data_IF_030688886921
#
_entry.id   IF_030688886921
#
_cell.length_a   1.000
_cell.length_b   1.000
_cell.length_c   1.000
_cell.angle_alpha   90.00
_cell.angle_beta   90.00
_cell.angle_gamma   90.00
#
_symmetry.space_group_name_H-M   'P 1'
#
loop_
_entity.id
_entity.type
_entity.pdbx_description
1 polymer ?
#
# COMPACT_ATOMS: atom_id res chain seq x y z
N UNK A 1 -14.78 12.29 -12.90
CA UNK A 1 -13.60 12.02 -13.45
C UNK A 1 -13.58 13.21 -14.84
N UNK A 2 -14.60 13.01 -15.40
CA UNK A 2 -14.81 14.49 -16.60
C UNK A 2 -14.15 15.69 -16.06
N UNK A 3 -14.91 16.35 -14.54
CA UNK A 3 -14.29 17.22 -13.97
C UNK A 3 -12.47 17.50 -13.89
N UNK A 4 -12.02 16.66 -14.03
CA UNK A 4 -10.60 16.86 -13.34
C UNK A 4 -9.77 17.54 -15.49
N UNK A 5 -10.43 16.69 -16.27
CA UNK A 5 -10.08 16.18 -17.49
C UNK A 5 -10.67 17.42 -17.98
N UNK A 6 -11.86 17.76 -18.03
CA UNK A 6 -12.42 19.03 -18.73
C UNK A 6 -11.54 20.55 -18.02
N UNK A 7 -11.09 20.39 -16.77
CA UNK A 7 -10.22 21.09 -16.84
C UNK A 7 -11.35 22.43 -15.31
N UNK A 8 -12.34 21.79 -15.14
CA UNK A 8 -13.09 22.34 -14.25
C UNK A 8 -12.50 22.97 -12.40
N UNK A 9 -11.17 22.32 -12.62
CA UNK A 9 -10.70 22.34 -10.90
C UNK A 9 -9.73 23.65 -11.43
N UNK A 10 -9.53 24.01 -12.42
CA UNK A 10 -8.10 24.56 -13.04
C UNK A 10 -6.73 23.45 -13.26
N UNK A 11 -5.79 24.17 -12.82
CA UNK A 11 -4.55 23.18 -13.20
C UNK A 11 -4.08 22.63 -12.20
N UNK A 12 -3.95 21.08 -12.49
CA UNK A 12 -3.96 20.32 -11.42
C UNK A 12 -2.56 20.47 -10.57
N UNK A 13 -2.10 20.84 -9.45
CA UNK A 13 -1.03 20.90 -8.70
C UNK A 13 -0.50 19.66 -8.12
N UNK A 14 -1.20 18.66 -7.23
CA UNK A 14 -1.42 17.86 -6.55
C UNK A 14 -2.60 17.14 -6.44
N UNK A 15 -2.17 15.67 -5.82
CA UNK A 15 -2.92 14.62 -5.31
C UNK A 15 -2.47 14.20 -4.29
N UNK A 16 -3.35 14.05 -3.12
CA UNK A 16 -2.90 13.33 -1.95
C UNK A 16 -4.12 12.20 -2.27
N UNK A 17 -3.89 10.88 -2.27
CA UNK A 17 -4.57 9.74 -2.18
C UNK A 17 -4.16 8.59 -0.73
N UNK A 18 -4.72 8.04 -0.51
CA UNK A 18 -4.89 7.38 0.82
C UNK A 18 -5.83 5.86 0.42
N UNK A 19 -5.28 4.86 0.54
CA UNK A 19 -6.00 3.51 0.83
C UNK A 19 -5.30 3.04 2.13
N UNK A 20 -6.37 2.63 3.23
CA UNK A 20 -6.86 2.25 4.52
C UNK A 20 -6.81 0.88 4.54
N UNK A 21 -5.97 -0.48 4.73
CA UNK A 21 -6.08 -1.47 4.79
C UNK A 21 -6.24 -1.86 6.38
N UNK A 22 -7.35 -2.43 6.43
CA UNK A 22 -7.41 -3.64 7.50
C UNK A 22 -5.94 -4.20 8.11
N UNK A 23 -5.97 -4.14 9.56
CA UNK A 23 -4.48 -4.82 10.10
C UNK A 23 -4.37 -6.06 9.92
N UNK A 24 -5.56 -6.74 9.59
CA UNK A 24 -5.60 -8.76 9.47
C UNK A 24 -5.25 -8.81 7.87
N UNK A 25 -5.33 -7.91 7.16
CA UNK A 25 -4.83 -8.18 5.52
C UNK A 25 -3.31 -8.27 6.29
N UNK A 26 -2.42 -7.66 6.89
CA UNK A 26 -1.19 -7.80 7.30
C UNK A 26 -0.78 -8.99 7.63
N UNK A 27 -1.36 -9.74 8.81
CA UNK A 27 -1.14 -10.60 9.65
C UNK A 27 -1.26 -11.96 9.06
N UNK A 28 -2.69 -11.97 8.29
CA UNK A 28 -3.09 -12.95 7.45
C UNK A 28 -2.25 -13.51 6.39
N UNK A 29 -1.82 -12.42 5.52
CA UNK A 29 -1.44 -12.24 4.07
C UNK A 29 0.26 -12.60 4.08
N UNK A 30 0.86 -11.67 5.27
CA UNK A 30 2.01 -11.15 4.75
C UNK A 30 3.00 -11.59 6.58
N UNK A 31 2.25 -12.21 6.97
CA UNK A 31 3.05 -12.92 8.56
C UNK A 31 2.63 -14.51 8.45
N UNK A 32 1.28 -14.82 8.24
CA UNK A 32 1.41 -16.48 8.28
C UNK A 32 0.54 -16.56 7.10
N UNK A 33 0.53 -16.09 5.75
CA UNK A 33 0.25 -16.48 4.59
C UNK A 33 1.00 -16.72 3.47
N UNK A 34 0.18 -17.03 2.26
CA UNK A 34 1.17 -16.75 1.10
C UNK A 34 2.71 -15.56 0.80
N UNK A 35 2.22 -15.04 1.45
CA UNK A 35 3.24 -13.79 1.12
C UNK A 35 4.33 -13.23 2.59
N UNK A 36 4.40 -14.29 3.12
CA UNK A 36 4.71 -14.41 4.35
C UNK A 36 6.63 -14.18 3.63
N UNK A 37 7.44 -14.40 3.06
CA UNK A 37 8.37 -14.17 2.46
C UNK A 37 8.70 -13.24 1.29
N UNK A 38 9.49 -12.25 1.69
CA UNK A 38 9.22 -11.38 0.82
C UNK A 38 10.12 -11.38 -0.77
N UNK A 39 10.54 -12.86 -0.67
CA UNK A 39 10.91 -13.37 -2.29
C UNK A 39 9.95 -14.08 -3.51
N UNK A 40 9.15 -14.39 -2.36
CA UNK A 40 7.73 -14.61 -3.18
C UNK A 40 6.01 -14.10 -2.81
N UNK A 41 6.79 -12.61 -2.49
CA UNK A 41 5.38 -11.77 -2.17
C UNK A 41 5.35 -10.27 -3.47
N UNK A 42 4.52 -9.71 -3.55
CA UNK A 42 4.72 -8.67 -3.79
C UNK A 42 4.36 -7.58 -2.77
N UNK A 43 5.12 -6.11 -2.92
CA UNK A 43 4.77 -5.29 -1.61
C UNK A 43 3.37 -5.21 -2.17
N UNK A 44 2.62 -4.25 -0.51
CA UNK A 44 0.97 -4.42 -0.52
C UNK A 44 0.76 -3.57 -1.31
N UNK A 45 1.26 -2.04 -1.53
CA UNK A 45 1.09 -1.40 -2.15
C UNK A 45 0.15 -1.67 -3.79
N UNK A 46 1.43 -2.81 -4.52
CA UNK A 46 0.98 -3.50 -5.81
C UNK A 46 -0.16 -4.43 -5.07
N UNK A 47 -0.14 -5.88 -3.98
CA UNK A 47 -0.97 -6.30 -3.85
C UNK A 47 -2.37 -6.17 -3.75
N UNK A 48 -2.63 -5.00 -3.48
CA UNK A 48 -3.93 -4.23 -2.67
C UNK A 48 -4.07 -3.18 -3.01
N UNK A 49 -3.15 -2.23 -3.74
CA UNK A 49 -3.56 -0.93 -4.40
C UNK A 49 -3.08 -0.64 -5.79
N UNK A 50 -2.75 -1.80 -6.86
CA UNK A 50 -2.39 -1.34 -7.71
C UNK A 50 -3.23 -0.69 -8.63
N UNK A 51 -4.77 -0.90 -8.48
CA UNK A 51 -5.36 0.20 -8.96
C UNK A 51 -5.51 1.39 -8.91
N UNK A 52 -4.90 1.61 -7.68
CA UNK A 52 -5.52 3.19 -7.19
C UNK A 52 -4.40 3.72 -8.14
N UNK A 53 -3.24 3.02 -8.22
CA UNK A 53 -1.82 3.58 -9.39
C UNK A 53 -2.63 4.05 -10.57
N UNK A 54 -3.49 3.39 -11.56
CA UNK A 54 -4.11 3.06 -12.44
C UNK A 54 -5.35 4.15 -12.28
N UNK A 55 -5.94 4.17 -11.59
CA UNK A 55 -6.73 5.29 -11.15
C UNK A 55 -6.33 6.57 -11.61
N UNK A 56 -5.15 6.85 -10.32
CA UNK A 56 -4.10 8.29 -10.56
C UNK A 56 -3.92 8.45 -11.73
N UNK A 57 -2.90 7.45 -12.87
CA UNK A 57 -2.37 7.40 -13.84
C UNK A 57 -3.89 8.36 -14.73
N UNK A 58 -5.16 7.62 -14.83
CA UNK A 58 -6.40 7.77 -15.95
C UNK A 58 -6.96 9.29 -15.26
N UNK A 59 -6.84 9.74 -14.18
CA UNK A 59 -7.01 11.03 -14.02
C UNK A 59 -6.09 12.33 -13.72
N UNK A 60 -4.49 11.66 -13.76
CA UNK A 60 -3.81 13.10 -14.47
C UNK A 60 -3.58 12.73 -15.82
N UNK A 61 -3.36 11.28 -16.69
CA UNK A 61 -3.45 11.45 -17.87
C UNK A 61 -1.82 11.79 -18.44
N UNK A 62 -0.97 11.02 -17.82
CA UNK A 62 0.54 11.10 -18.28
C UNK A 62 1.24 10.45 -17.04
N UNK A 63 2.17 10.13 -17.49
CA UNK A 63 3.23 9.03 -16.94
C UNK A 63 4.44 9.88 -16.34
N UNK A 64 4.36 9.13 -14.90
CA UNK A 64 5.28 9.76 -13.92
C UNK A 64 6.62 10.23 -14.29
N UNK A 65 7.39 11.14 -14.21
CA UNK A 65 8.81 11.23 -14.63
C UNK A 65 9.83 10.95 -13.15
N UNK A 66 9.38 10.57 -12.03
CA UNK A 66 10.17 10.73 -11.24
C UNK A 66 9.14 9.52 -9.86
N UNK A 67 9.75 8.71 -9.33
CA UNK A 67 9.11 7.71 -7.87
C UNK A 67 9.64 7.82 -6.86
N UNK A 68 9.39 7.79 -6.12
CA UNK A 68 9.97 7.53 -4.71
C UNK A 68 9.10 6.32 -3.68
N UNK A 69 9.80 5.79 -3.05
CA UNK A 69 8.80 5.24 -2.21
C UNK A 69 9.66 4.69 -1.12
N UNK A 70 8.83 4.84 -0.07
CA UNK A 70 9.21 4.49 1.22
C UNK A 70 8.48 3.60 2.46
N UNK A 71 9.02 2.55 3.49
CA UNK A 71 8.10 1.59 4.11
C UNK A 71 9.40 0.99 4.82
N UNK A 72 9.02 0.80 5.82
CA UNK A 72 10.05 -0.68 7.07
C UNK A 72 9.02 -0.86 7.48
N UNK A 73 9.66 -2.10 8.13
CA UNK A 73 8.95 -3.59 9.34
C UNK A 73 9.36 -3.02 10.32
N UNK A 74 7.86 -2.20 10.94
CA UNK A 74 8.17 -1.40 12.58
C UNK A 74 7.06 -2.21 13.57
N UNK A 75 6.36 -2.91 13.00
CA UNK A 75 5.44 -3.45 14.06
C UNK A 75 5.88 -4.74 14.48
N UNK A 76 5.51 -5.53 13.44
CA UNK A 76 6.27 -7.14 13.34
C UNK A 76 7.51 -7.52 13.39
N UNK A 77 8.02 -7.25 14.94
CA UNK A 77 9.12 -7.69 15.13
C UNK A 77 9.37 -8.21 16.74
N UNK A 78 10.32 -8.76 16.72
CA UNK A 78 10.53 -9.24 18.06
C UNK A 78 10.69 -8.94 19.52
N UNK A 79 11.51 -7.80 19.78
CA UNK A 79 11.10 -6.55 20.28
C UNK A 79 9.50 -5.96 20.38
N UNK A 80 8.74 -5.88 20.04
CA UNK A 80 7.16 -5.97 19.92
C UNK A 80 6.34 -7.02 20.44
N UNK A 81 6.90 -8.38 20.93
CA UNK A 81 5.93 -9.49 21.30
C UNK A 81 5.22 -9.03 22.24
N UNK A 82 3.99 -8.95 22.70
CA UNK A 82 3.19 -9.30 23.80
C UNK A 82 4.09 -9.79 24.97
N UNK A 83 3.99 -9.45 26.15
CA UNK A 83 4.29 -10.56 27.10
C UNK A 83 3.53 -11.55 27.40
N UNK A 84 4.27 -12.85 27.50
CA UNK A 84 3.23 -14.21 26.81
C UNK A 84 3.14 -14.32 25.92
N UNK A 85 3.40 -14.01 24.85
CA UNK A 85 2.74 -14.14 23.68
C UNK A 85 3.51 -16.00 23.34
N UNK A 86 3.29 -17.25 22.74
CA UNK A 86 3.60 -18.14 22.86
C UNK A 86 4.39 -18.30 21.68
N UNK A 87 5.14 -18.99 21.53
CA UNK A 87 6.82 -19.22 20.26
C UNK A 87 5.91 -19.14 18.76
N UNK A 88 5.05 -20.19 18.86
CA UNK A 88 3.95 -19.96 18.01
C UNK A 88 2.90 -19.57 17.88
N UNK A 89 1.84 -18.69 17.00
CA UNK A 89 0.82 -18.60 16.40
C UNK A 89 -0.24 -20.54 17.08
N UNK A 90 -1.11 -20.19 18.00
CA UNK A 90 -2.05 -21.04 18.56
C UNK A 90 -3.39 -20.55 17.93
#
# INVERSE_FOLDING_TARGET
MDTIQKGLLGNLVNISHRENLSWYHMAHSFVRGNWRNVELSSPMILAKCCHDLDLLFWMVGALPKKISSFGSLFYFKQENAPKGAPKYCV
#
